data_IF_736130269042
#
_entry.id   IF_736130269042
#
_cell.length_a   1.000
_cell.length_b   1.000
_cell.length_c   1.000
_cell.angle_alpha   90.00
_cell.angle_beta   90.00
_cell.angle_gamma   90.00
#
_symmetry.space_group_name_H-M   'P 1'
#
loop_
_entity.id
_entity.type
_entity.pdbx_description
1 polymer ?
#
# COMPACT_ATOMS: atom_id res chain seq x y z
N UNK A 1 -4.21 10.50 31.01
CA UNK A 1 -3.80 9.25 31.10
C UNK A 1 -3.69 8.21 29.98
N UNK A 2 -4.71 8.81 29.38
CA UNK A 2 -5.40 7.67 28.27
C UNK A 2 -4.25 7.48 26.59
N UNK A 3 -4.15 8.57 26.55
CA UNK A 3 -3.32 8.68 25.27
C UNK A 3 -1.79 7.91 25.55
N UNK A 4 -1.04 7.45 26.44
CA UNK A 4 0.10 6.88 26.91
C UNK A 4 -0.69 5.56 25.91
N UNK A 5 -1.19 4.43 26.71
CA UNK A 5 -1.37 3.16 26.34
C UNK A 5 -1.18 3.53 24.85
N UNK A 6 -2.40 4.29 23.84
CA UNK A 6 -2.38 4.09 22.89
C UNK A 6 -1.21 4.18 21.83
N UNK A 7 -0.75 5.35 22.28
CA UNK A 7 0.80 5.46 21.62
C UNK A 7 2.02 3.97 21.39
N UNK A 8 1.97 3.58 22.64
CA UNK A 8 2.63 2.18 23.11
C UNK A 8 2.36 0.74 22.43
N UNK A 9 0.97 1.04 22.84
CA UNK A 9 0.25 -0.32 21.92
C UNK A 9 0.34 -0.04 20.24
N UNK A 10 0.03 1.36 19.77
CA UNK A 10 0.38 1.42 17.74
C UNK A 10 1.90 1.59 18.06
N UNK A 11 2.90 1.42 18.72
CA UNK A 11 4.04 1.23 18.16
C UNK A 11 4.57 0.13 18.08
N UNK A 12 3.96 -0.78 19.13
CA UNK A 12 4.32 -2.88 19.49
C UNK A 12 3.23 -3.35 18.05
N UNK A 13 2.21 -2.54 18.16
CA UNK A 13 1.34 -3.32 16.93
C UNK A 13 2.43 -2.74 15.71
N UNK A 14 2.95 -1.84 14.80
CA UNK A 14 3.64 -1.39 13.93
C UNK A 14 4.68 -2.08 13.95
N UNK A 15 5.52 -2.28 14.89
CA UNK A 15 6.63 -3.46 15.15
C UNK A 15 6.16 -4.99 14.66
N UNK A 16 5.51 -6.03 15.42
CA UNK A 16 4.81 -7.12 15.13
C UNK A 16 3.91 -6.78 13.61
N UNK A 17 3.39 -6.19 13.05
CA UNK A 17 2.88 -5.80 11.69
C UNK A 17 4.06 -6.15 10.55
N UNK A 18 5.26 -5.03 10.97
CA UNK A 18 6.82 -5.12 10.19
C UNK A 18 7.39 -5.90 9.66
N UNK A 19 7.71 -6.92 11.52
CA UNK A 19 7.89 -7.86 11.02
C UNK A 19 7.21 -9.11 10.79
N UNK A 20 5.73 -9.18 10.41
CA UNK A 20 4.98 -9.96 10.09
C UNK A 20 5.61 -9.76 8.31
N UNK A 21 5.52 -9.05 7.94
CA UNK A 21 5.55 -7.81 6.33
C UNK A 21 6.70 -8.47 5.83
N UNK A 22 7.61 -8.06 6.44
CA UNK A 22 9.61 -8.56 6.23
C UNK A 22 9.57 -10.15 5.98
N UNK A 23 8.57 -10.94 7.24
CA UNK A 23 9.10 -12.29 7.22
C UNK A 23 8.04 -13.52 6.22
N UNK A 24 7.42 -13.04 5.76
CA UNK A 24 6.00 -13.45 5.23
C UNK A 24 5.70 -12.73 4.25
N UNK A 25 6.05 -12.20 3.31
CA UNK A 25 5.55 -11.10 2.31
C UNK A 25 4.77 -11.40 1.44
N UNK A 26 5.08 -12.87 0.73
CA UNK A 26 4.15 -13.33 -0.03
C UNK A 26 2.92 -14.13 0.62
N UNK A 27 2.72 -14.23 1.85
CA UNK A 27 1.42 -13.94 2.19
C UNK A 27 0.54 -13.23 2.52
N UNK A 28 1.70 -11.80 2.94
CA UNK A 28 0.92 -10.23 3.14
C UNK A 28 0.04 -9.78 1.50
N UNK A 29 0.98 -10.60 0.60
CA UNK A 29 0.26 -9.97 -0.63
C UNK A 29 -0.93 -11.01 -0.90
N UNK A 30 -0.94 -12.03 -0.51
CA UNK A 30 -2.34 -12.97 -0.91
C UNK A 30 -3.49 -12.65 -0.04
N UNK A 31 -3.22 -12.58 1.18
CA UNK A 31 -3.74 -11.92 2.75
C UNK A 31 -4.77 -10.48 2.35
N UNK A 32 -3.91 -9.50 1.45
CA UNK A 32 -4.06 -8.54 1.38
C UNK A 32 -4.98 -8.54 -0.07
N UNK A 33 -5.00 -9.06 -0.76
CA UNK A 33 -5.65 -9.93 -2.32
C UNK A 33 -7.08 -9.87 -1.92
N UNK A 34 -7.54 -11.25 -1.01
CA UNK A 34 -8.10 -11.44 -0.45
C UNK A 34 -9.22 -10.33 0.27
N UNK A 35 -8.76 -10.02 0.94
CA UNK A 35 -8.77 -9.28 2.06
C UNK A 35 -10.02 -8.06 0.97
N UNK A 36 -9.56 -7.09 -0.16
CA UNK A 36 -10.18 -6.44 -0.96
C UNK A 36 -10.87 -6.84 -1.93
N UNK A 37 -10.56 -8.76 -2.32
CA UNK A 37 -11.85 -9.46 -2.37
C UNK A 37 -13.16 -9.63 -2.02
N UNK A 38 -13.22 -9.66 -0.39
CA UNK A 38 -14.51 -9.59 0.15
C UNK A 38 -14.69 -8.22 0.14
N UNK A 39 -13.83 -7.33 0.36
CA UNK A 39 -14.45 -5.54 0.42
C UNK A 39 -15.54 -5.53 -1.06
N UNK A 40 -15.00 -6.30 -2.08
CA UNK A 40 -15.24 -5.61 -3.46
C UNK A 40 -16.33 -6.72 -3.96
N UNK A 41 -16.97 -7.97 -2.75
CA UNK A 41 -17.98 -8.91 -3.14
C UNK A 41 -18.96 -8.39 -2.26
N UNK A 42 -18.93 -7.50 -0.83
CA UNK A 42 -20.00 -7.22 -0.14
C UNK A 42 -20.81 -6.13 -0.95
N UNK A 43 -20.32 -4.98 -1.74
CA UNK A 43 -21.13 -4.10 -2.49
C UNK A 43 -21.73 -4.89 -3.09
N UNK A 44 -20.80 -5.43 -4.41
CA UNK A 44 -21.31 -6.48 -5.24
C UNK A 44 -22.62 -7.45 -4.99
N UNK A 45 -22.39 -8.09 -3.60
CA UNK A 45 -23.74 -8.93 -3.48
C UNK A 45 -24.86 -8.06 -3.32
N UNK A 46 -24.64 -7.01 -2.33
CA UNK A 46 -25.63 -5.52 -1.87
C UNK A 46 -26.59 -5.39 -2.99
N UNK A 47 -25.60 -4.79 -4.44
CA UNK A 47 -26.21 -4.13 -4.98
C UNK A 47 -27.55 -4.97 -5.98
N UNK A 48 -26.20 -6.78 -6.15
CA UNK A 48 -27.47 -7.72 -7.08
C UNK A 48 -28.52 -7.98 -5.93
N UNK A 49 -28.41 -8.13 -4.53
CA UNK A 49 -29.89 -8.13 -3.73
C UNK A 49 -30.91 -7.09 -3.82
N UNK A 50 -30.31 -6.27 -4.10
CA UNK A 50 -31.27 -4.90 -3.97
C UNK A 50 -32.22 -4.88 -5.56
N UNK A 51 -30.96 -5.04 -6.22
CA UNK A 51 -31.87 -5.18 -7.98
C UNK A 51 -32.75 -6.29 -7.98
N UNK A 52 -32.60 -7.62 -7.19
CA UNK A 52 -33.66 -8.39 -7.00
C UNK A 52 -34.73 -8.58 -6.44
N UNK A 53 -34.52 -7.79 -5.55
CA UNK A 53 -35.61 -7.13 -4.42
C UNK A 53 -36.30 -6.28 -5.33
N UNK A 54 -35.78 -5.13 -5.97
CA UNK A 54 -36.40 -4.03 -6.49
C UNK A 54 -37.17 -4.50 -7.47
N UNK A 55 -36.70 -5.60 -8.73
CA UNK A 55 -37.08 -6.40 -9.81
C UNK A 55 -38.68 -7.18 -9.28
N UNK A 56 -39.07 -7.50 -8.04
CA UNK A 56 -39.97 -8.18 -7.64
C UNK A 56 -41.31 -6.85 -7.14
N UNK A 57 -40.54 -5.67 -7.06
CA UNK A 57 -41.54 -4.54 -6.57
C UNK A 57 -42.16 -3.84 -8.18
N UNK A 58 -42.08 -4.18 -9.03
CA UNK A 58 -42.41 -3.44 -9.79
C UNK A 58 -42.27 -2.39 -10.80
N UNK A 59 -40.87 -1.56 -10.71
CA UNK A 59 -40.05 -0.42 -11.26
C UNK A 59 -39.31 -0.61 -12.22
N UNK A 60 -39.76 -0.74 -13.25
CA UNK A 60 -39.55 -1.63 -14.72
C UNK A 60 -38.89 -0.08 -14.80
N UNK A 61 -37.45 0.10 -14.61
CA UNK A 61 -36.64 1.51 -15.14
C UNK A 61 -35.10 1.43 -14.57
N UNK A 62 -34.83 0.62 -13.55
CA UNK A 62 -33.50 0.36 -13.44
C UNK A 62 -32.55 -0.06 -14.38
N UNK A 63 -31.66 0.55 -14.67
CA UNK A 63 -30.71 -0.19 -15.80
C UNK A 63 -30.36 -1.61 -14.94
N UNK A 64 -29.43 -2.71 -15.54
CA UNK A 64 -29.10 -3.89 -15.32
C UNK A 64 -28.01 -3.08 -14.45
N UNK A 65 -27.88 -3.62 -13.08
CA UNK A 65 -26.37 -3.28 -12.32
C UNK A 65 -25.16 -4.15 -12.48
N UNK A 66 -24.77 -3.68 -13.84
CA UNK A 66 -23.11 -4.70 -14.17
C UNK A 66 -22.46 -3.86 -13.34
N UNK A 67 -22.27 -2.45 -12.69
CA UNK A 67 -21.01 -2.47 -11.59
C UNK A 67 -21.59 -3.48 -10.60
N UNK A 68 -22.64 -3.47 -9.79
CA UNK A 68 -22.38 -4.78 -8.95
C UNK A 68 -22.27 -6.26 -9.33
N UNK A 69 -22.74 -6.32 -10.57
CA UNK A 69 -22.32 -7.76 -11.14
C UNK A 69 -20.58 -7.61 -11.21
N UNK A 70 -20.14 -6.78 -12.07
CA UNK A 70 -18.70 -6.77 -11.96
C UNK A 70 -18.38 -6.79 -10.96
N UNK A 71 -18.50 -5.55 -9.87
CA UNK A 71 -17.52 -6.14 -8.49
C UNK A 71 -17.89 -7.59 -7.68
N UNK A 72 -19.15 -8.35 -7.67
CA UNK A 72 -18.86 -8.64 -6.78
C UNK A 72 -18.42 -9.83 -7.78
N UNK A 73 -18.15 -10.58 -9.36
CA UNK A 73 -17.22 -11.85 -10.11
C UNK A 73 -16.03 -10.87 -9.52
N UNK A 74 -15.56 -9.58 -9.80
CA UNK A 74 -14.03 -9.52 -9.54
C UNK A 74 -13.77 -9.83 -7.75
N UNK A 75 -14.57 -9.60 -7.42
CA UNK A 75 -14.32 -10.08 -5.60
C UNK A 75 -14.35 -11.47 -5.52
N UNK A 76 -15.28 -11.73 -6.20
CA UNK A 76 -15.24 -13.94 -6.25
C UNK A 76 -13.98 -14.57 -6.64
N UNK A 77 -13.37 -13.91 -7.97
CA UNK A 77 -12.27 -14.15 -8.64
C UNK A 77 -11.13 -13.82 -7.85
N UNK A 78 -11.06 -12.75 -6.87
CA UNK A 78 -9.53 -12.34 -5.90
C UNK A 78 -9.85 -13.15 -4.87
N UNK A 79 -10.79 -13.85 -4.15
CA UNK A 79 -11.00 -14.95 -3.06
C UNK A 79 -10.09 -15.94 -4.03
N UNK A 80 -10.99 -16.52 -5.23
CA UNK A 80 -10.99 -18.03 -5.49
C UNK A 80 -9.14 -18.26 -6.04
N UNK A 81 -8.73 -17.20 -6.78
CA UNK A 81 -7.35 -17.17 -7.50
C UNK A 81 -6.84 -15.97 -7.04
N UNK A 82 -6.00 -15.69 -5.96
CA UNK A 82 -5.48 -13.99 -5.50
C UNK A 82 -4.33 -14.49 -6.34
N UNK A 83 -3.57 -15.33 -6.32
CA UNK A 83 -2.55 -15.30 -7.17
C UNK A 83 -2.38 -15.25 -8.55
N UNK A 84 -3.22 -15.42 -9.19
CA UNK A 84 -3.11 -14.98 -10.79
C UNK A 84 -3.37 -13.86 -10.62
N UNK A 85 -4.68 -13.00 -9.63
CA UNK A 85 -4.86 -11.75 -10.13
C UNK A 85 -3.61 -10.81 -9.63
N UNK A 86 -2.70 -11.21 -8.67
CA UNK A 86 -1.27 -10.45 -8.60
C UNK A 86 -0.78 -10.21 -9.86
N UNK A 87 -0.79 -11.96 -10.21
CA UNK A 87 0.59 -12.06 -11.35
C UNK A 87 -0.08 -11.20 -12.81
N UNK A 88 -1.47 -11.40 -12.95
CA UNK A 88 -1.81 -10.37 -13.87
C UNK A 88 -1.62 -9.00 -13.54
N UNK A 89 -1.84 -8.55 -12.32
CA UNK A 89 -1.68 -6.95 -12.03
C UNK A 89 -0.50 -5.99 -12.23
N UNK A 90 0.31 -7.03 -11.82
CA UNK A 90 2.01 -7.03 -11.96
C UNK A 90 2.42 -7.03 -13.41
N UNK A 91 2.11 -7.89 -13.97
CA UNK A 91 2.26 -7.62 -15.63
C UNK A 91 2.05 -6.33 -16.16
N UNK A 92 0.51 -6.08 -16.05
CA UNK A 92 -0.05 -4.90 -16.56
C UNK A 92 0.57 -3.94 -16.13
N UNK A 93 1.30 -3.92 -14.27
CA UNK A 93 2.23 -2.51 -13.77
C UNK A 93 3.06 -2.17 -14.35
N UNK A 94 3.69 -3.83 -14.67
CA UNK A 94 5.30 -3.84 -15.68
C UNK A 94 5.43 -3.29 -16.75
N UNK A 95 4.34 -3.42 -17.56
CA UNK A 95 4.31 -3.21 -18.96
C UNK A 95 3.61 -1.62 -18.99
N UNK A 96 2.75 -0.99 -17.96
CA UNK A 96 2.82 0.63 -17.88
C UNK A 96 4.08 0.95 -17.58
N UNK A 97 5.11 0.36 -15.97
CA UNK A 97 6.18 0.97 -16.12
C UNK A 97 7.24 1.70 -17.18
N UNK A 98 7.38 0.49 -18.36
CA UNK A 98 7.82 0.43 -19.22
C UNK A 98 7.40 1.24 -20.17
N UNK A 99 6.10 1.22 -20.52
CA UNK A 99 5.56 2.34 -21.50
C UNK A 99 5.69 4.13 -20.75
N UNK A 100 5.83 4.00 -19.58
CA UNK A 100 6.15 5.19 -19.02
C UNK A 100 7.27 5.50 -19.05
N UNK A 101 8.63 4.56 -18.74
CA UNK A 101 9.93 5.23 -18.86
C UNK A 101 10.03 6.06 -20.24
N UNK A 102 9.39 4.53 -21.09
CA UNK A 102 9.86 4.96 -22.70
C UNK A 102 9.68 6.70 -23.07
N UNK A 103 7.81 6.75 -22.22
CA UNK A 103 7.63 8.00 -22.94
C UNK A 103 8.29 9.25 -22.11
N UNK A 104 8.63 9.11 -20.88
CA UNK A 104 9.70 10.41 -20.16
C UNK A 104 11.05 10.09 -20.84
N UNK A 105 11.78 9.28 -21.12
CA UNK A 105 12.71 8.81 -22.38
C UNK A 105 12.80 10.07 -23.40
N UNK A 106 11.60 9.83 -24.40
CA UNK A 106 11.44 10.40 -25.40
C UNK A 106 11.26 11.52 -25.18
N UNK A 107 10.21 12.10 -24.36
CA UNK A 107 9.90 13.76 -24.16
C UNK A 107 11.74 14.25 -23.02
N UNK A 108 12.32 13.87 -22.78
CA UNK A 108 13.57 14.19 -21.95
C UNK A 108 14.71 14.63 -23.54
N UNK A 109 14.58 13.59 -24.43
CA UNK A 109 15.28 13.43 -25.85
C UNK A 109 14.43 14.80 -26.76
N UNK A 110 13.54 15.09 -26.53
CA UNK A 110 13.08 16.20 -27.57
C UNK A 110 12.71 17.26 -26.97
N UNK A 111 13.19 17.79 -25.48
CA UNK A 111 13.51 18.98 -24.59
C UNK A 111 14.68 19.34 -24.80
N UNK A 112 15.83 18.18 -24.27
CA UNK A 112 17.45 18.23 -25.35
C UNK A 112 17.36 18.79 -26.56
N UNK A 113 16.76 18.48 -27.62
CA UNK A 113 16.76 18.93 -28.71
C UNK A 113 16.18 20.88 -28.84
N UNK A 114 15.31 21.15 -28.16
CA UNK A 114 14.97 22.41 -28.11
C UNK A 114 15.50 23.46 -27.12
N UNK A 115 16.63 23.12 -26.10
CA UNK A 115 17.29 24.11 -25.04
C UNK A 115 18.16 23.28 -24.35
N UNK A 116 18.68 22.75 -25.51
CA UNK A 116 19.94 22.53 -25.90
C UNK A 116 21.04 21.92 -24.47
N UNK A 117 20.68 21.88 -22.81
CA UNK A 117 21.72 21.28 -22.04
C UNK A 117 20.23 20.33 -21.17
N UNK A 118 19.66 19.69 -21.47
CA UNK A 118 18.86 19.03 -19.92
C UNK A 118 20.03 17.94 -18.93
N UNK A 119 20.52 18.51 -17.98
CA UNK A 119 21.43 17.67 -16.50
C UNK A 119 21.09 16.29 -16.77
N UNK A 120 21.89 15.61 -16.86
CA UNK A 120 22.08 13.88 -16.82
C UNK A 120 21.48 13.42 -15.84
N UNK A 121 21.11 13.58 -14.70
CA UNK A 121 20.54 13.46 -13.76
C UNK A 121 18.74 13.41 -13.88
N UNK A 122 18.70 13.70 -15.09
CA UNK A 122 16.82 14.02 -15.32
C UNK A 122 17.03 12.55 -16.12
N UNK A 123 17.86 12.43 -16.51
CA UNK A 123 17.91 10.29 -17.43
C UNK A 123 18.06 9.32 -16.31
N UNK A 124 18.40 9.72 -15.13
CA UNK A 124 18.43 8.16 -13.82
C UNK A 124 16.95 8.37 -13.71
N UNK A 125 16.21 8.86 -13.42
CA UNK A 125 14.95 8.15 -13.05
C UNK A 125 13.99 7.47 -14.43
N UNK A 126 13.99 7.76 -15.76
CA UNK A 126 13.37 7.04 -16.69
C UNK A 126 14.19 5.50 -16.70
N UNK A 127 15.23 6.14 -16.84
CA UNK A 127 16.12 4.37 -17.34
C UNK A 127 15.79 3.48 -15.63
N UNK A 128 15.74 4.25 -14.55
CA UNK A 128 15.63 3.14 -13.34
C UNK A 128 13.87 2.73 -13.18
N UNK A 129 12.92 3.83 -13.80
CA UNK A 129 11.68 3.46 -14.14
C UNK A 129 11.58 2.04 -15.59
N UNK A 130 12.40 2.05 -16.54
CA UNK A 130 12.16 1.16 -17.50
C UNK A 130 12.80 0.02 -16.76
N UNK A 131 13.68 -0.07 -16.16
CA UNK A 131 14.34 -1.11 -15.68
C UNK A 131 13.86 -1.87 -14.21
N UNK A 132 12.80 -0.76 -13.18
CA UNK A 132 12.44 -1.56 -12.89
C UNK A 132 10.91 -2.14 -13.07
N UNK A 133 10.69 -1.46 -14.54
CA UNK A 133 9.32 -2.09 -15.25
C UNK A 133 9.88 -3.51 -15.69
N UNK A 134 10.98 -3.71 -16.67
CA UNK A 134 11.56 -4.89 -16.92
C UNK A 134 11.57 -6.37 -16.15
N UNK A 135 12.29 -5.91 -14.40
CA UNK A 135 12.50 -6.73 -13.60
C UNK A 135 11.15 -6.88 -13.51
N UNK A 136 10.17 -6.29 -12.81
CA UNK A 136 8.76 -6.42 -12.73
C UNK A 136 8.01 -7.75 -13.67
N UNK A 137 8.32 -7.22 -14.96
CA UNK A 137 8.03 -8.56 -16.22
C UNK A 137 8.92 -9.77 -16.35
N UNK A 138 9.72 -9.71 -16.24
CA UNK A 138 10.57 -11.36 -15.82
C UNK A 138 10.38 -11.86 -14.56
N UNK A 139 10.01 -11.77 -13.24
CA UNK A 139 10.11 -11.95 -12.01
C UNK A 139 8.53 -11.12 -11.31
N UNK A 140 7.26 -11.57 -11.84
CA UNK A 140 6.12 -10.85 -11.29
C UNK A 140 5.89 -10.60 -9.81
N UNK A 141 5.81 -12.20 -9.01
CA UNK A 141 5.87 -12.43 -8.28
C UNK A 141 6.55 -12.26 -7.28
N UNK A 142 8.20 -11.72 -7.38
CA UNK A 142 9.40 -11.82 -6.23
C UNK A 142 8.83 -9.88 -6.37
N UNK A 143 8.49 -9.46 -7.85
CA UNK A 143 8.53 -7.74 -7.80
C UNK A 143 7.22 -7.37 -6.46
N UNK A 144 6.47 -8.37 -6.02
CA UNK A 144 5.07 -8.25 -5.74
C UNK A 144 5.11 -8.22 -4.25
N UNK A 145 6.20 -9.03 -3.89
CA UNK A 145 7.03 -8.44 -2.18
C UNK A 145 7.21 -7.80 -2.30
N UNK A 146 8.44 -7.04 -2.98
CA UNK A 146 9.45 -5.61 -2.60
C UNK A 146 8.88 -4.85 -1.62
N UNK A 147 7.47 -4.09 -2.27
CA UNK A 147 6.72 -3.19 -1.66
C UNK A 147 6.75 -3.20 -0.33
N UNK A 148 6.28 -4.40 0.08
CA UNK A 148 5.69 -5.48 1.22
C UNK A 148 6.91 -5.28 2.18
N UNK A 149 8.27 -5.92 1.81
CA UNK A 149 9.10 -5.45 2.62
C UNK A 149 9.98 -4.17 2.86
N UNK A 150 9.94 -3.36 2.18
CA UNK A 150 10.39 -2.21 2.30
C UNK A 150 9.07 -1.46 3.54
N UNK A 151 7.52 -1.44 3.01
CA UNK A 151 6.73 -0.89 4.04
C UNK A 151 7.05 -1.79 5.53
N UNK A 152 7.17 -2.98 5.19
CA UNK A 152 7.76 -3.53 6.70
C UNK A 152 9.11 -2.99 7.64
N UNK A 153 10.30 -2.93 7.04
CA UNK A 153 11.29 -2.76 7.11
C UNK A 153 11.19 -1.08 7.70
N UNK A 154 10.41 -0.18 6.95
CA UNK A 154 9.82 1.16 7.31
C UNK A 154 9.38 1.49 8.76
N UNK A 155 8.45 0.51 8.45
CA UNK A 155 7.50 -0.08 9.80
C UNK A 155 7.76 0.06 11.20
N UNK A 156 9.59 -1.37 11.29
CA UNK A 156 10.01 -1.60 12.00
C UNK A 156 10.64 -0.45 12.57
N UNK A 157 11.38 0.43 11.68
CA UNK A 157 12.38 1.09 11.93
C UNK A 157 11.29 2.80 12.47
N UNK A 158 10.54 2.49 12.16
CA UNK A 158 9.27 3.68 12.41
C UNK A 158 8.89 3.71 13.97
N UNK A 159 8.29 1.99 14.26
CA UNK A 159 7.95 1.74 15.50
C UNK A 159 9.09 1.57 16.47
N UNK A 160 10.22 1.34 16.45
CA UNK A 160 11.66 1.50 17.38
C UNK A 160 11.87 2.88 17.61
N UNK A 161 11.66 3.51 16.54
CA UNK A 161 12.00 5.25 16.82
C UNK A 161 11.31 5.60 17.61
N UNK A 162 9.61 5.33 17.36
CA UNK A 162 8.43 6.12 18.14
C UNK A 162 8.65 5.23 20.14
N UNK A 163 9.18 3.87 20.09
CA UNK A 163 9.50 3.52 21.15
C UNK A 163 10.45 3.81 22.02
N UNK A 164 11.63 3.99 21.35
CA UNK A 164 13.24 4.97 21.84
C UNK A 164 12.56 6.52 22.49
N UNK A 165 11.40 7.04 21.63
CA UNK A 165 11.11 8.26 22.26
C UNK A 165 10.60 8.28 23.18
N UNK A 166 9.83 7.70 23.40
CA UNK A 166 8.87 7.28 24.45
C UNK A 166 9.91 6.89 26.32
N UNK A 167 10.49 5.56 25.70
CA UNK A 167 11.28 5.48 27.26
C UNK A 167 12.16 6.80 27.27
N UNK A 168 13.13 7.88 26.66
CA UNK A 168 13.35 8.75 26.55
C UNK A 168 13.21 9.76 27.18
N UNK A 169 11.75 9.66 26.52
CA UNK A 169 10.85 10.67 26.89
C UNK A 169 10.46 11.00 29.33
N UNK A 170 10.41 9.51 29.29
CA UNK A 170 10.09 8.88 30.87
C UNK A 170 11.29 9.20 31.44
N UNK A 171 12.41 8.71 31.00
CA UNK A 171 14.07 8.94 31.98
C UNK A 171 14.19 10.72 31.71
N UNK A 172 14.12 11.43 30.84
CA UNK A 172 14.07 12.80 31.17
C UNK A 172 13.00 13.27 32.09
N UNK A 173 11.63 13.23 32.30
CA UNK A 173 10.93 13.67 33.01
C UNK A 173 11.11 12.99 34.32
N UNK A 174 11.84 11.98 34.96
CA UNK A 174 12.05 11.14 35.91
C UNK A 174 13.14 12.02 36.19
N UNK A 175 14.55 12.10 35.50
CA UNK A 175 15.60 13.32 35.86
C UNK A 175 14.91 14.91 36.19
N UNK A 176 13.57 15.36 35.98
CA UNK A 176 13.19 17.01 35.85
C UNK A 176 12.65 17.14 37.38
N UNK A 177 12.59 15.82 37.70
CA UNK A 177 12.12 16.15 39.15
C UNK A 177 12.21 16.27 40.84
N UNK A 178 13.66 16.57 40.60
CA UNK A 178 14.93 16.45 42.10
C UNK A 178 15.41 17.89 41.97
N UNK A 179 15.31 18.59 41.68
CA UNK A 179 15.30 20.54 41.59
C UNK A 179 14.36 21.33 41.46
N UNK A 180 12.93 21.37 42.44
CA UNK A 180 12.38 21.95 43.35
C UNK A 180 13.01 22.13 44.84
N UNK A 181 14.01 23.13 44.96
CA UNK A 181 14.82 23.36 46.13
C UNK A 181 13.45 24.68 46.94
N UNK A 182 12.06 23.59 47.89
CA UNK A 182 11.76 24.67 48.41
C UNK A 182 12.69 25.36 49.10
N UNK A 183 12.77 27.00 48.92
CA UNK A 183 12.97 27.88 49.73
C UNK A 183 12.09 27.83 50.93
N UNK A 184 11.79 27.58 51.88
CA UNK A 184 12.01 27.57 53.26
C UNK A 184 12.41 29.05 53.45
N UNK A 185 11.95 30.37 53.01
CA UNK A 185 11.91 31.69 54.08
C UNK A 185 10.39 31.95 54.60
#
# INVERSE_FOLDING_TARGET
MKLFGYSVVSSLCALVMGVLLVMWPEAAVIYLVITVGVLFLLPGLYGIFAYLASRRQAESGRAFPVVALGSALLGLWLIVMPDFFVGTLMYVLGALLVFGGVSQLMNFISIRKLTGTVPGIFYVLPVLLLLAGILILVNPFEAAKVPFIVLGVSSIVYGLTDLFRIIRYRQKKEAGITDVEVIDE
#
